data_IF_986128296078
#
_entry.id   IF_986128296078
#
_cell.length_a   1.000
_cell.length_b   1.000
_cell.length_c   1.000
_cell.angle_alpha   90.00
_cell.angle_beta   90.00
_cell.angle_gamma   90.00
#
_symmetry.space_group_name_H-M   'P 1'
#
loop_
_entity.id
_entity.type
_entity.pdbx_description
1 polymer ?
#
# COMPACT_ATOMS: atom_id res chain seq x y z
N UNK A 1 14.09 13.29 -19.45
CA UNK A 1 13.42 12.22 -19.02
C UNK A 1 14.05 10.88 -19.50
N UNK A 2 14.84 10.83 -18.01
CA UNK A 2 15.04 9.12 -17.87
C UNK A 2 14.17 7.78 -17.43
N UNK A 3 13.16 7.56 -17.79
CA UNK A 3 12.73 6.49 -17.19
C UNK A 3 12.94 5.62 -16.70
N UNK A 4 13.26 5.10 -15.42
CA UNK A 4 13.77 4.68 -14.33
C UNK A 4 13.49 3.03 -14.74
N UNK A 5 14.30 2.18 -15.27
CA UNK A 5 14.45 1.02 -15.81
C UNK A 5 15.39 0.22 -14.93
N UNK A 6 14.98 -1.13 -14.26
CA UNK A 6 15.63 -2.08 -13.08
C UNK A 6 16.32 -2.88 -14.24
N UNK A 7 17.42 -3.30 -14.32
CA UNK A 7 18.07 -3.89 -15.42
C UNK A 7 18.47 -5.67 -14.29
N UNK A 8 18.13 -6.73 -15.06
CA UNK A 8 18.23 -8.01 -14.03
C UNK A 8 18.89 -8.66 -15.12
N UNK A 9 19.36 -9.80 -14.63
CA UNK A 9 19.90 -11.05 -14.98
C UNK A 9 19.19 -12.00 -15.23
N UNK A 10 18.07 -12.51 -16.08
CA UNK A 10 17.17 -13.63 -16.28
C UNK A 10 17.28 -14.71 -17.35
N UNK A 11 18.04 -15.72 -17.15
CA UNK A 11 18.58 -16.85 -17.71
C UNK A 11 19.65 -16.44 -18.66
N UNK A 12 20.60 -15.64 -18.26
CA UNK A 12 21.81 -15.20 -19.25
C UNK A 12 21.86 -13.69 -19.77
N UNK A 13 20.24 -13.23 -19.98
CA UNK A 13 20.53 -12.39 -20.41
C UNK A 13 19.97 -10.97 -19.64
N UNK A 14 20.30 -10.00 -20.29
CA UNK A 14 20.14 -8.50 -19.64
C UNK A 14 18.27 -8.39 -19.49
N UNK A 15 17.56 -8.51 -18.77
CA UNK A 15 16.39 -7.96 -19.03
C UNK A 15 16.02 -6.34 -18.70
N UNK A 16 15.30 -5.89 -19.27
CA UNK A 16 15.00 -4.72 -18.48
C UNK A 16 13.28 -4.53 -18.06
N UNK A 17 13.50 -3.81 -17.12
CA UNK A 17 11.96 -3.97 -16.60
C UNK A 17 11.21 -2.56 -16.11
N UNK A 18 10.70 -1.81 -16.40
CA UNK A 18 9.75 -0.51 -15.86
C UNK A 18 8.94 -0.89 -14.86
N UNK A 19 8.63 -0.10 -13.67
CA UNK A 19 7.97 -0.32 -12.11
C UNK A 19 6.64 -0.38 -12.83
N UNK A 20 6.07 -0.25 -13.46
CA UNK A 20 4.49 -0.71 -14.24
C UNK A 20 4.72 -2.27 -14.29
N UNK A 21 5.74 -2.23 -15.10
CA UNK A 21 5.81 -4.25 -15.32
C UNK A 21 5.71 -4.90 -13.90
N UNK A 22 6.98 -4.47 -13.47
CA UNK A 22 7.08 -5.37 -12.39
C UNK A 22 6.10 -5.16 -11.36
N UNK A 23 5.82 -4.14 -11.42
CA UNK A 23 4.03 -3.76 -10.30
C UNK A 23 3.06 -4.71 -11.05
N UNK A 24 2.45 -4.44 -12.41
CA UNK A 24 1.79 -5.74 -12.82
C UNK A 24 1.86 -7.41 -12.81
N UNK A 25 3.28 -7.76 -12.46
CA UNK A 25 3.86 -8.97 -12.11
C UNK A 25 3.63 -9.51 -10.47
N UNK A 26 3.53 -8.77 -9.58
CA UNK A 26 3.74 -8.47 -8.42
C UNK A 26 2.01 -8.70 -8.24
N UNK A 27 1.19 -7.98 -8.43
CA UNK A 27 -0.06 -7.51 -8.23
C UNK A 27 -0.98 -8.79 -9.29
N UNK A 28 -0.68 -9.42 -10.28
CA UNK A 28 -0.51 -10.66 -10.53
C UNK A 28 -0.48 -11.94 -9.87
N UNK A 29 0.30 -12.39 -9.05
CA UNK A 29 1.21 -12.58 -8.08
C UNK A 29 0.84 -12.83 -6.53
N UNK A 30 0.03 -12.04 -6.61
CA UNK A 30 -1.02 -11.18 -5.35
C UNK A 30 -2.07 -12.52 -5.30
N UNK A 31 -2.78 -11.88 -6.54
CA UNK A 31 -4.40 -12.25 -6.80
C UNK A 31 -4.41 -13.44 -6.99
N UNK A 32 -3.35 -14.40 -7.85
CA UNK A 32 -3.02 -15.74 -7.67
C UNK A 32 -2.88 -16.46 -5.90
N UNK A 33 -2.34 -15.72 -4.95
CA UNK A 33 -2.28 -16.56 -3.97
C UNK A 33 -3.56 -16.24 -2.78
N UNK A 34 -4.16 -15.16 -2.96
CA UNK A 34 -5.74 -14.63 -2.92
C UNK A 34 -6.51 -15.57 -3.15
N UNK A 35 -6.66 -16.06 -4.69
CA UNK A 35 -7.50 -17.24 -4.86
C UNK A 35 -7.08 -18.73 -4.48
N UNK A 36 -5.46 -18.63 -4.24
CA UNK A 36 -5.40 -19.98 -3.80
C UNK A 36 -5.82 -20.07 -2.11
N UNK A 37 -5.53 -19.53 -1.41
CA UNK A 37 -6.13 -18.96 -0.25
C UNK A 37 -7.48 -19.57 0.39
N UNK A 38 -8.62 -18.40 -0.86
CA UNK A 38 -9.53 -18.57 -0.51
C UNK A 38 -10.22 -19.66 -1.53
N UNK A 39 -9.88 -20.29 -2.16
CA UNK A 39 -10.62 -20.99 -3.25
C UNK A 39 -11.85 -20.62 -4.08
N UNK A 40 -11.96 -19.29 -4.46
CA UNK A 40 -12.86 -18.58 -5.16
C UNK A 40 -11.75 -17.29 -5.84
N UNK A 41 -12.30 -17.09 -7.28
CA UNK A 41 -11.52 -16.11 -7.85
C UNK A 41 -12.27 -14.42 -6.94
N UNK A 42 -10.80 -14.14 -7.23
CA UNK A 42 -10.79 -12.79 -6.53
C UNK A 42 -11.37 -11.56 -7.81
N UNK A 43 -12.45 -10.37 -7.43
CA UNK A 43 -13.28 -9.46 -8.26
C UNK A 43 -12.54 -8.41 -8.26
N UNK A 44 -12.61 -7.97 -6.52
CA UNK A 44 -12.47 -6.42 -6.24
C UNK A 44 -11.30 -6.43 -5.95
N UNK A 45 -10.51 -5.00 -5.47
CA UNK A 45 -9.04 -5.01 -4.74
C UNK A 45 -9.25 -3.99 -4.93
N UNK A 46 -8.68 -3.09 -3.38
CA UNK A 46 -8.69 -2.04 -2.73
C UNK A 46 -6.91 -2.35 -2.61
N UNK A 47 -6.23 -0.85 -2.93
CA UNK A 47 -5.11 -1.19 -2.55
C UNK A 47 -4.31 -0.06 -1.81
N UNK A 48 -3.35 -0.56 -0.88
CA UNK A 48 -3.03 0.63 0.21
C UNK A 48 -2.11 1.20 -0.94
N UNK A 49 -1.76 2.45 -0.54
CA UNK A 49 -0.55 3.19 -0.82
C UNK A 49 -0.06 4.66 -0.30
N UNK A 50 0.92 4.51 0.01
CA UNK A 50 1.99 5.43 0.89
C UNK A 50 0.74 7.11 0.80
N UNK A 51 0.89 8.22 1.75
CA UNK A 51 -0.11 9.12 1.80
C UNK A 51 0.60 9.92 0.76
N UNK A 52 1.48 9.88 0.07
CA UNK A 52 1.83 11.12 -0.70
C UNK A 52 2.22 10.87 -2.45
N UNK A 53 1.21 9.37 -2.75
CA UNK A 53 0.79 9.13 -4.16
C UNK A 53 -0.52 9.90 -4.29
N UNK A 54 -0.16 10.78 -6.04
CA UNK A 54 -1.20 11.53 -5.94
C UNK A 54 -0.98 11.31 -7.51
N UNK A 55 -2.31 11.75 -8.08
CA UNK A 55 -2.57 11.55 -9.81
C UNK A 55 -2.86 10.83 -10.06
N UNK A 56 -1.77 10.92 -11.53
CA UNK A 56 -0.89 9.94 -12.16
C UNK A 56 -0.63 8.48 -11.80
N UNK A 57 0.25 8.31 -10.74
CA UNK A 57 0.16 6.92 -9.81
C UNK A 57 -1.12 6.26 -9.57
N UNK A 58 -1.81 6.84 -9.12
CA UNK A 58 -3.20 6.31 -9.25
C UNK A 58 -3.74 5.68 -10.26
N UNK A 59 -3.63 6.48 -11.53
CA UNK A 59 -4.38 5.72 -13.02
C UNK A 59 -3.55 4.82 -13.06
N UNK A 60 -2.38 4.53 -13.19
CA UNK A 60 -1.62 3.82 -13.50
C UNK A 60 -2.06 2.04 -12.74
N UNK A 61 -2.06 2.24 -11.33
CA UNK A 61 -2.47 1.32 -10.12
C UNK A 61 -3.79 0.84 -10.92
N UNK A 62 -4.74 1.41 -11.78
CA UNK A 62 -6.11 1.87 -11.47
C UNK A 62 -6.55 0.49 -13.34
N UNK A 63 -5.36 1.31 -13.79
CA UNK A 63 -4.79 0.29 -15.29
C UNK A 63 -4.38 -0.85 -15.12
N UNK A 64 -3.21 -0.96 -14.12
CA UNK A 64 -2.26 -2.43 -13.39
C UNK A 64 -3.80 -2.98 -13.23
N UNK A 65 -4.56 -2.99 -12.48
CA UNK A 65 -5.79 -3.85 -11.73
C UNK A 65 -6.90 -4.13 -12.41
N UNK A 66 -6.92 -3.62 -13.96
CA UNK A 66 -7.50 -4.25 -14.80
C UNK A 66 -7.15 -4.42 -15.84
N UNK A 67 -6.02 -4.86 -15.88
CA UNK A 67 -4.90 -5.39 -16.71
C UNK A 67 -5.21 -7.40 -15.98
N UNK A 68 -4.80 -7.27 -14.55
CA UNK A 68 -4.86 -8.11 -13.60
C UNK A 68 -6.38 -9.35 -13.57
N UNK A 69 -7.72 -8.64 -14.62
CA UNK A 69 -8.61 -8.41 -13.95
C UNK A 69 -9.44 -8.53 -13.01
N UNK A 70 -8.97 -7.29 -12.00
CA UNK A 70 -9.32 -6.85 -10.60
C UNK A 70 -9.95 -5.47 -10.93
N UNK A 71 -11.44 -5.47 -10.50
CA UNK A 71 -12.12 -3.85 -10.22
C UNK A 71 -11.29 -3.47 -9.04
N UNK A 72 -10.82 -1.98 -9.79
CA UNK A 72 -10.10 -1.11 -8.76
C UNK A 72 -10.90 -0.88 -8.11
N UNK A 73 -11.68 -0.91 -6.89
CA UNK A 73 -12.59 -0.20 -5.67
C UNK A 73 -11.91 0.90 -5.15
N UNK A 74 -10.87 1.45 -5.28
CA UNK A 74 -9.97 2.35 -4.97
C UNK A 74 -8.78 2.20 -4.07
N UNK A 75 -7.85 3.21 -4.18
CA UNK A 75 -6.38 3.24 -2.71
C UNK A 75 -7.09 4.14 -1.92
N UNK A 76 -6.65 3.35 -0.52
CA UNK A 76 -6.61 3.61 0.52
C UNK A 76 -5.07 4.30 1.18
N UNK A 77 -4.61 5.27 1.71
CA UNK A 77 -3.67 5.88 2.75
C UNK A 77 -2.96 4.41 3.24
N UNK A 78 -2.08 4.09 3.91
CA UNK A 78 -1.55 2.99 4.82
C UNK A 78 -1.99 3.49 6.26
N UNK A 79 -2.19 4.76 6.53
CA UNK A 79 -2.33 5.22 7.55
C UNK A 79 -3.98 4.88 8.19
N UNK A 80 -4.98 4.84 7.13
CA UNK A 80 -5.98 4.75 7.18
C UNK A 80 -6.52 3.83 7.10
N UNK A 81 -5.63 2.45 6.70
CA UNK A 81 -5.94 1.01 6.66
C UNK A 81 -5.85 0.26 7.85
N UNK A 82 -4.37 1.22 8.65
CA UNK A 82 -4.04 0.55 9.45
C UNK A 82 -5.19 1.21 10.95
N UNK A 83 -5.75 2.36 11.01
CA UNK A 83 -6.49 3.12 11.61
C UNK A 83 -8.08 2.01 12.09
N UNK A 84 -8.13 1.79 10.27
CA UNK A 84 -9.78 0.45 9.92
C UNK A 84 -8.76 -1.07 10.58
N UNK A 85 -7.95 -1.43 10.64
CA UNK A 85 -7.65 -2.56 10.93
C UNK A 85 -7.26 -2.75 12.72
N UNK A 86 -6.51 -1.32 13.49
CA UNK A 86 -7.06 -1.21 15.03
C UNK A 86 -8.60 -0.96 15.58
N UNK A 87 -8.97 -1.02 14.39
CA UNK A 87 -10.63 -1.21 14.95
C UNK A 87 -11.25 0.36 15.62
N UNK A 88 -10.32 1.63 15.34
CA UNK A 88 -10.32 2.73 15.38
C UNK A 88 -11.94 3.27 15.06
N UNK A 89 -12.45 2.94 13.85
CA UNK A 89 -13.76 3.06 13.21
C UNK A 89 -15.04 2.85 14.15
N UNK A 90 -14.46 1.80 14.90
CA UNK A 90 -15.61 0.90 15.57
C UNK A 90 -16.19 2.28 16.91
N UNK A 91 -16.76 2.85 16.85
CA UNK A 91 -17.28 4.08 17.24
C UNK A 91 -17.55 3.51 19.22
N UNK A 92 -16.90 3.46 19.30
CA UNK A 92 -17.06 3.78 21.22
C UNK A 92 -17.12 5.25 21.61
N UNK A 93 -18.37 5.20 21.51
CA UNK A 93 -18.71 6.53 22.36
C UNK A 93 -17.87 7.21 23.12
N UNK A 94 -16.69 7.97 23.60
CA UNK A 94 -15.76 7.99 24.50
C UNK A 94 -14.55 9.30 23.80
N UNK A 95 -15.01 10.66 24.10
CA UNK A 95 -14.04 11.64 23.39
C UNK A 95 -12.49 11.72 23.13
N UNK A 96 -11.69 12.24 22.21
CA UNK A 96 -10.93 11.96 21.93
C UNK A 96 -9.44 11.34 22.57
N UNK A 97 -9.33 10.60 21.47
CA UNK A 97 -7.94 9.72 21.47
C UNK A 97 -7.04 10.26 20.40
N UNK A 98 -6.64 10.96 21.10
CA UNK A 98 -5.55 11.34 20.40
C UNK A 98 -4.65 9.90 19.83
N UNK A 99 -4.81 9.21 19.32
CA UNK A 99 -4.31 7.87 18.89
C UNK A 99 -2.77 7.96 18.10
N UNK A 100 -1.68 7.12 18.76
CA UNK A 100 -0.36 7.44 17.87
C UNK A 100 -0.60 5.70 18.03
N UNK A 101 -0.20 5.74 17.00
CA UNK A 101 0.09 4.01 16.41
C UNK A 101 1.24 4.21 15.33
N UNK A 102 2.17 3.16 16.12
CA UNK A 102 3.75 3.15 15.36
C UNK A 102 3.58 1.62 14.74
N UNK A 103 3.78 1.93 13.12
CA UNK A 103 4.17 0.58 12.35
C UNK A 103 5.80 0.35 12.10
N UNK A 104 6.50 -0.61 12.45
CA UNK A 104 7.99 -1.13 11.80
C UNK A 104 7.23 -1.46 10.09
N UNK A 105 7.64 -0.86 9.64
CA UNK A 105 7.74 -1.79 8.21
C UNK A 105 9.23 -1.39 7.15
N UNK A 106 9.35 -2.21 6.93
CA UNK A 106 10.80 -2.69 5.85
C UNK A 106 12.09 -2.36 7.24
N UNK A 107 12.21 -2.26 8.00
CA UNK A 107 13.35 -1.69 8.75
C UNK A 107 12.97 0.18 9.18
N UNK A 108 11.95 0.58 8.65
CA UNK A 108 11.73 2.16 8.76
C UNK A 108 10.88 1.75 10.29
N UNK A 109 10.82 2.97 11.25
CA UNK A 109 9.86 3.16 11.97
C UNK A 109 8.76 4.32 11.91
N UNK A 110 7.74 3.94 11.70
CA UNK A 110 6.58 5.24 10.95
C UNK A 110 6.24 5.11 12.06
N UNK A 111 5.72 6.67 12.61
CA UNK A 111 4.94 6.80 13.51
C UNK A 111 3.55 8.12 13.13
N UNK A 112 2.37 8.12 13.26
CA UNK A 112 1.39 8.91 12.79
C UNK A 112 0.59 9.17 14.15
N UNK A 113 0.67 10.52 13.89
CA UNK A 113 -1.12 11.07 14.85
C UNK A 113 -2.52 11.05 14.09
N UNK A 114 -3.30 10.67 14.81
CA UNK A 114 -4.79 10.80 13.86
C UNK A 114 -5.77 11.55 14.98
N UNK A 115 -6.65 11.96 14.71
CA UNK A 115 -7.87 12.30 15.40
C UNK A 115 -9.11 11.67 14.87
N UNK A 116 -9.72 10.96 15.29
CA UNK A 116 -11.53 10.29 15.48
C UNK A 116 -11.96 11.07 15.64
N UNK A 117 -13.14 11.67 15.30
CA UNK A 117 -14.18 12.08 15.17
C UNK A 117 -15.55 11.33 14.26
N UNK A 118 -16.85 11.13 14.89
CA UNK A 118 -17.77 9.86 14.40
C UNK A 118 -17.19 9.04 13.76
N UNK A 119 -16.01 8.45 13.95
CA UNK A 119 -15.64 7.16 12.91
C UNK A 119 -14.67 7.49 11.81
N UNK A 120 -14.81 8.89 11.26
CA UNK A 120 -13.94 9.35 10.57
C UNK A 120 -12.31 9.86 11.41
N UNK A 121 -11.43 8.77 10.61
CA UNK A 121 -10.34 8.66 10.93
C UNK A 121 -9.45 10.14 10.05
N UNK A 122 -9.20 10.91 11.01
CA UNK A 122 -8.18 12.26 9.97
C UNK A 122 -6.47 12.03 10.10
N UNK A 123 -5.97 12.09 9.71
CA UNK A 123 -4.51 11.75 10.08
C UNK A 123 -3.73 13.14 9.91
N UNK A 124 -3.70 13.89 11.13
CA UNK A 124 -2.59 14.86 11.56
C UNK A 124 -1.22 15.36 10.82
N UNK A 125 -0.75 14.04 11.88
CA UNK A 125 1.11 14.25 11.45
C UNK A 125 1.19 12.63 11.12
N UNK A 126 2.38 12.59 10.01
CA UNK A 126 2.98 11.39 9.82
C UNK A 126 4.93 11.95 10.12
N UNK A 127 4.87 11.02 11.01
CA UNK A 127 6.90 11.13 11.09
C UNK A 127 7.40 9.56 10.40
N UNK A 128 8.55 9.84 9.61
CA UNK A 128 9.15 8.80 9.12
C UNK A 128 10.53 8.99 9.88
N UNK A 129 11.45 7.64 9.88
CA UNK A 129 13.17 7.83 10.50
C UNK A 129 13.22 6.50 9.83
N UNK A 130 14.36 7.00 8.72
CA UNK A 130 15.01 5.75 8.41
C UNK A 130 16.04 5.45 9.19
N UNK A 131 16.02 4.26 9.65
CA UNK A 131 17.07 3.68 10.50
C UNK A 131 17.44 3.00 9.01
N UNK A 132 19.12 3.61 8.34
CA UNK A 132 20.05 2.72 7.82
C UNK A 132 20.52 1.24 8.32
N UNK A 133 19.77 0.46 8.28
CA UNK A 133 20.19 -1.08 8.24
C UNK A 133 21.62 -0.93 7.52
N UNK A 134 22.77 -0.95 7.95
CA UNK A 134 24.37 -1.26 7.47
C UNK A 134 24.00 -2.63 7.48
N UNK A 135 24.14 -3.46 6.55
CA UNK A 135 23.93 -4.92 5.95
C UNK A 135 25.88 -4.98 5.76
N UNK A 136 26.71 -5.31 6.85
CA UNK A 136 28.04 -5.89 6.77
C UNK A 136 27.83 -7.26 6.06
#
# INVERSE_FOLDING_TARGET
NTCLTVQVEYNGFAKFFHAEESFLMLVTKKKEIAEAYSRQTVYNAVIIVPAYFYGLQHTVIKDICNLCGLNFSGSINEWTHLAIVCGFDKGKSGSYSNDRAFRLSGGNLEGYKSTIEDGIVEVKSTAWKIHHVEIN
#
